data_IF_154116218942
#
_entry.id   IF_154116218942
#
_cell.length_a   1.000
_cell.length_b   1.000
_cell.length_c   1.000
_cell.angle_alpha   90.00
_cell.angle_beta   90.00
_cell.angle_gamma   90.00
#
_symmetry.space_group_name_H-M   'P 1'
#
loop_
_entity.id
_entity.type
_entity.pdbx_description
1 polymer ?
#
# COMPACT_ATOMS: atom_id res chain seq x y z
N UNK A 1 22.23 -6.20 -5.92
CA UNK A 1 22.21 -6.16 -4.23
C UNK A 1 23.09 -5.52 -3.45
N UNK A 2 22.06 -4.90 -2.70
CA UNK A 2 22.59 -3.56 -1.70
C UNK A 2 23.29 -4.18 -0.56
N UNK A 3 22.91 -5.52 -0.38
CA UNK A 3 22.97 -6.67 0.61
C UNK A 3 24.20 -6.31 1.32
N UNK A 4 25.51 -6.72 0.50
CA UNK A 4 26.59 -6.99 0.87
C UNK A 4 27.62 -5.59 1.98
N UNK A 5 26.93 -4.74 1.26
CA UNK A 5 27.36 -3.57 2.27
C UNK A 5 26.69 -3.68 4.04
N UNK A 6 25.84 -3.43 4.24
CA UNK A 6 25.48 -3.35 5.59
C UNK A 6 25.54 -4.52 6.53
N UNK A 7 26.45 -5.45 6.44
CA UNK A 7 27.35 -6.42 6.58
C UNK A 7 28.48 -6.51 7.23
N UNK A 8 28.68 -5.03 6.95
CA UNK A 8 30.30 -4.96 6.84
C UNK A 8 31.15 -4.18 8.35
N UNK A 9 31.80 -5.46 8.99
CA UNK A 9 32.32 -5.30 10.30
C UNK A 9 33.14 -4.17 10.41
N UNK A 10 33.39 -3.12 9.98
CA UNK A 10 34.02 -2.20 10.63
C UNK A 10 33.14 -1.00 10.31
N UNK A 11 31.41 -0.89 10.14
CA UNK A 11 30.51 -0.14 10.66
C UNK A 11 29.62 -0.69 11.43
N UNK A 12 29.54 -0.12 12.01
CA UNK A 12 28.35 -0.28 13.72
C UNK A 12 27.09 -0.43 12.98
N UNK A 13 26.79 0.59 12.00
CA UNK A 13 25.43 0.90 11.67
C UNK A 13 25.80 1.30 9.67
N UNK A 14 24.36 1.32 9.19
CA UNK A 14 24.37 1.20 7.67
C UNK A 14 23.03 1.95 7.49
N UNK A 15 22.72 2.85 6.77
CA UNK A 15 21.03 3.51 6.26
C UNK A 15 21.66 3.81 4.99
N UNK A 16 21.07 3.46 3.87
CA UNK A 16 20.71 3.79 2.84
C UNK A 16 19.42 5.13 2.74
N UNK A 17 19.84 6.31 2.89
CA UNK A 17 18.91 7.83 2.31
C UNK A 17 18.17 8.03 1.48
N UNK A 18 19.35 8.07 0.15
CA UNK A 18 18.83 8.11 -0.93
C UNK A 18 19.27 7.82 -2.11
N UNK A 19 19.07 7.30 -3.11
CA UNK A 19 19.51 6.86 -4.49
C UNK A 19 19.02 7.97 -6.22
N UNK A 20 20.33 8.42 -6.32
CA UNK A 20 20.44 9.53 -7.53
C UNK A 20 20.46 8.76 -8.71
N UNK A 21 19.76 8.49 -9.90
CA UNK A 21 19.48 7.71 -10.79
C UNK A 21 19.38 8.25 -11.98
N UNK A 22 20.11 7.82 -13.34
CA UNK A 22 20.21 8.68 -14.31
C UNK A 22 18.35 8.24 -15.19
N UNK A 23 18.27 9.65 -15.99
CA UNK A 23 17.42 9.30 -16.35
C UNK A 23 17.22 8.16 -17.88
N UNK A 24 18.19 7.78 -18.33
CA UNK A 24 18.23 6.84 -19.45
C UNK A 24 17.87 5.69 -18.44
N UNK A 25 18.26 5.18 -17.03
CA UNK A 25 18.00 3.80 -16.53
C UNK A 25 16.13 4.00 -16.04
N UNK A 26 16.00 5.16 -15.14
CA UNK A 26 14.60 5.10 -15.46
C UNK A 26 13.44 5.59 -16.45
N UNK A 27 13.65 5.54 -17.43
CA UNK A 27 13.11 5.45 -18.60
C UNK A 27 12.86 3.91 -18.94
N UNK A 28 13.50 2.85 -18.71
CA UNK A 28 13.49 2.05 -18.59
C UNK A 28 12.87 0.80 -17.78
N UNK A 29 12.23 1.47 -16.89
CA UNK A 29 11.11 1.30 -15.61
C UNK A 29 9.56 1.70 -16.09
N UNK A 30 8.71 0.84 -16.42
CA UNK A 30 7.82 1.28 -16.55
C UNK A 30 6.79 1.84 -15.47
N UNK A 31 7.12 2.76 -14.64
CA UNK A 31 5.97 3.24 -13.70
C UNK A 31 5.25 2.66 -13.26
N UNK A 32 4.45 3.26 -12.25
CA UNK A 32 3.24 2.99 -11.59
C UNK A 32 2.28 3.08 -13.07
N UNK A 33 1.41 2.20 -13.33
CA UNK A 33 0.41 2.02 -14.76
C UNK A 33 -0.70 2.67 -14.40
N UNK A 34 -0.82 3.26 -13.08
CA UNK A 34 -1.77 3.95 -12.87
C UNK A 34 -1.43 4.60 -11.30
N UNK A 35 -1.26 6.38 -11.94
CA UNK A 35 -0.46 7.56 -10.75
C UNK A 35 -1.94 7.91 -9.76
N UNK A 36 -1.64 9.07 -9.34
CA UNK A 36 -2.30 9.73 -8.44
C UNK A 36 -4.16 10.17 -9.38
N UNK A 37 -3.59 10.59 -10.44
CA UNK A 37 -4.71 11.24 -11.07
C UNK A 37 -5.41 10.32 -11.36
N UNK A 38 -5.16 9.07 -12.13
CA UNK A 38 -5.68 8.21 -12.66
C UNK A 38 -6.73 7.46 -11.62
N UNK A 39 -6.10 6.83 -10.84
CA UNK A 39 -6.76 6.24 -9.17
C UNK A 39 -7.66 7.69 -8.52
N UNK A 40 -7.78 8.88 -8.36
CA UNK A 40 -8.96 10.17 -8.13
C UNK A 40 -9.94 9.72 -9.46
N UNK A 41 -9.73 10.06 -10.40
CA UNK A 41 -10.69 9.82 -11.35
C UNK A 41 -11.52 8.29 -11.13
N UNK A 42 -10.62 6.86 -11.21
CA UNK A 42 -11.51 5.85 -11.08
C UNK A 42 -12.63 6.27 -9.77
N UNK A 43 -12.19 6.87 -8.48
CA UNK A 43 -12.89 6.62 -7.00
C UNK A 43 -14.06 7.93 -7.19
N UNK A 44 -14.00 8.64 -8.22
CA UNK A 44 -14.24 10.15 -8.02
C UNK A 44 -14.27 10.77 -7.00
N UNK A 45 -12.98 11.38 -6.59
CA UNK A 45 -12.37 11.81 -5.39
C UNK A 45 -11.77 12.90 -5.52
N UNK A 46 -12.26 14.31 -5.48
CA UNK A 46 -11.44 15.26 -5.57
C UNK A 46 -11.11 16.06 -4.53
N UNK A 47 -10.02 17.18 -4.66
CA UNK A 47 -9.91 18.28 -3.18
C UNK A 47 -9.93 17.60 -1.59
N UNK A 48 -10.25 16.21 -1.63
CA UNK A 48 -9.64 15.49 -0.21
C UNK A 48 -8.91 14.37 -0.10
N UNK A 49 -8.12 14.19 0.64
CA UNK A 49 -7.74 12.65 0.90
C UNK A 49 -8.39 11.61 1.02
N UNK A 50 -7.97 10.47 0.22
CA UNK A 50 -9.04 9.44 -0.06
C UNK A 50 -9.16 8.84 1.18
N UNK A 51 -10.13 8.05 2.33
CA UNK A 51 -10.09 7.34 2.98
C UNK A 51 -10.43 6.00 3.37
N UNK A 52 -9.82 5.61 3.92
CA UNK A 52 -9.73 3.60 3.68
C UNK A 52 -9.50 3.38 4.80
N UNK A 53 -9.99 1.66 5.45
CA UNK A 53 -9.75 1.35 6.52
C UNK A 53 -8.96 -0.27 5.86
N UNK A 54 -8.30 -0.64 7.45
CA UNK A 54 -7.97 -2.12 7.47
C UNK A 54 -9.03 -2.81 8.22
N UNK A 55 -9.96 -4.04 7.47
CA UNK A 55 -10.34 -4.47 8.16
C UNK A 55 -10.27 -5.82 9.40
N UNK A 56 -10.88 -5.94 10.16
CA UNK A 56 -10.68 -6.00 11.47
C UNK A 56 -11.73 -6.93 12.40
N UNK A 57 -11.40 -8.10 12.93
CA UNK A 57 -9.78 -8.90 13.52
C UNK A 57 -9.43 -8.90 11.83
N UNK A 58 -8.05 -9.44 12.14
CA UNK A 58 -7.53 -9.43 10.78
C UNK A 58 -7.64 -11.30 10.46
N UNK A 59 -7.94 -11.65 11.62
CA UNK A 59 -8.03 -13.29 11.69
C UNK A 59 -9.28 -13.83 11.90
N UNK A 60 -10.11 -14.90 11.22
CA UNK A 60 -10.75 -15.39 12.58
C UNK A 60 -12.43 -14.90 12.02
N UNK A 61 -12.99 -14.06 11.23
CA UNK A 61 -13.56 -13.72 10.33
C UNK A 61 -14.51 -14.49 9.52
N UNK A 62 -15.44 -14.95 9.45
CA UNK A 62 -16.03 -15.34 8.25
C UNK A 62 -16.51 -14.84 6.95
N UNK A 63 -16.41 -15.29 6.02
CA UNK A 63 -16.80 -14.69 4.49
C UNK A 63 -18.10 -13.69 4.71
N UNK A 64 -19.16 -13.94 5.14
CA UNK A 64 -20.36 -13.14 5.77
C UNK A 64 -20.33 -12.18 6.57
N UNK A 65 -19.45 -12.11 7.30
CA UNK A 65 -19.15 -11.23 8.23
C UNK A 65 -17.82 -10.03 7.85
N UNK A 66 -16.99 -10.36 6.95
CA UNK A 66 -15.80 -9.94 6.58
C UNK A 66 -16.85 -8.99 5.57
N UNK A 67 -17.63 -9.31 4.75
CA UNK A 67 -18.62 -9.01 3.77
C UNK A 67 -19.59 -7.76 4.77
N UNK A 68 -19.74 -7.91 5.49
CA UNK A 68 -20.88 -7.22 6.60
C UNK A 68 -20.13 -5.90 6.68
N UNK A 69 -18.37 -6.18 7.57
CA UNK A 69 -17.87 -5.09 7.87
C UNK A 69 -17.63 -4.12 6.60
N UNK A 70 -17.24 -4.71 5.40
CA UNK A 70 -16.54 -4.02 4.66
C UNK A 70 -17.92 -2.97 4.26
N UNK A 71 -19.22 -3.84 3.81
CA UNK A 71 -20.85 -2.83 3.28
C UNK A 71 -20.48 -2.09 4.97
N UNK A 72 -20.18 -1.87 5.99
CA UNK A 72 -20.88 -0.99 6.55
C UNK A 72 -19.93 0.10 6.70
N UNK A 73 -18.42 -0.67 6.49
CA UNK A 73 -17.06 0.93 6.44
C UNK A 73 -17.73 1.23 5.15
N UNK A 74 -18.01 0.71 4.00
CA UNK A 74 -18.22 1.48 2.51
C UNK A 74 -19.48 3.04 2.66
N UNK A 75 -20.45 2.26 3.46
CA UNK A 75 -22.11 2.68 3.67
C UNK A 75 -21.83 4.13 4.84
N UNK A 76 -20.60 4.26 5.78
CA UNK A 76 -20.24 4.91 6.40
C UNK A 76 -19.06 5.86 6.37
N UNK A 77 -19.14 6.23 5.21
CA UNK A 77 -18.52 6.86 4.08
C UNK A 77 -16.78 6.50 3.98
N UNK A 78 -16.55 5.60 4.14
CA UNK A 78 -14.96 5.00 3.82
C UNK A 78 -15.34 4.95 1.69
N UNK A 79 -13.61 4.95 1.37
CA UNK A 79 -13.86 5.47 -0.04
C UNK A 79 -12.89 3.94 -0.51
N UNK A 80 -12.42 3.14 0.44
CA UNK A 80 -12.40 2.25 0.28
C UNK A 80 -11.71 1.23 1.64
N UNK A 81 -12.09 -0.14 1.17
CA UNK A 81 -11.10 -1.18 2.38
C UNK A 81 -10.23 -1.91 1.88
N UNK A 82 -8.89 -2.28 3.34
CA UNK A 82 -8.19 -3.03 2.38
C UNK A 82 -8.31 -4.44 3.43
N UNK A 83 -7.60 -5.15 2.51
CA UNK A 83 -7.11 -6.57 3.32
C UNK A 83 -5.86 -6.37 4.64
N UNK A 84 -5.92 -6.98 5.34
CA UNK A 84 -4.91 -6.90 6.36
C UNK A 84 -3.53 -7.94 5.55
N UNK A 85 -2.64 -7.89 5.62
CA UNK A 85 -1.34 -8.41 4.82
C UNK A 85 -1.13 -9.94 5.41
N UNK A 86 -1.92 -9.88 6.70
CA UNK A 86 -1.65 -11.30 6.97
C UNK A 86 -3.41 -12.08 7.19
N UNK A 87 -4.17 -11.21 6.52
CA UNK A 87 -5.69 -11.67 6.45
C UNK A 87 -5.80 -13.33 5.93
N UNK A 88 -6.96 -13.97 6.84
CA UNK A 88 -7.50 -15.19 7.09
C UNK A 88 -8.76 -15.64 7.35
N UNK A 89 -10.07 -15.90 6.85
CA UNK A 89 -10.87 -16.02 6.72
C UNK A 89 -11.47 -17.60 7.18
N UNK A 90 -12.18 -17.59 8.18
CA UNK A 90 -12.29 -18.86 8.69
C UNK A 90 -13.96 -19.55 8.21
#
# INVERSE_FOLDING_TARGET
PVGNVFGFKALRALRLEDVRVPLAYVMTCGGPPHGIQVERDKMDKYGRPMLGCTIKPKLGLSAKNYGRAVYECLRGGLDFTKDDENIRLV
#
